data_IF_633440446856
#
_entry.id   IF_633440446856
#
_cell.length_a   1.000
_cell.length_b   1.000
_cell.length_c   1.000
_cell.angle_alpha   90.00
_cell.angle_beta   90.00
_cell.angle_gamma   90.00
#
_symmetry.space_group_name_H-M   'P 1'
#
loop_
_entity.id
_entity.type
_entity.pdbx_description
1 polymer ?
#
# COMPACT_ATOMS: atom_id res chain seq x y z
N UNK A 1 -24.10 -25.42 -20.22
CA UNK A 1 -23.45 -25.22 -20.95
C UNK A 1 -23.08 -23.56 -21.63
N UNK A 2 -24.48 -23.21 -21.35
CA UNK A 2 -24.57 -21.75 -21.97
C UNK A 2 -23.86 -20.70 -21.12
N UNK A 3 -24.05 -21.47 -19.96
CA UNK A 3 -23.99 -20.19 -18.29
C UNK A 3 -22.34 -20.02 -18.01
N UNK A 4 -21.45 -21.23 -18.61
CA UNK A 4 -19.93 -21.45 -18.61
C UNK A 4 -19.36 -20.23 -19.50
N UNK A 5 -19.82 -20.60 -20.52
CA UNK A 5 -19.30 -20.14 -21.56
C UNK A 5 -19.62 -18.14 -21.37
N UNK A 6 -20.86 -17.49 -20.70
CA UNK A 6 -20.89 -16.14 -20.01
C UNK A 6 -19.93 -15.83 -18.78
N UNK A 7 -19.41 -16.95 -17.98
CA UNK A 7 -18.88 -17.02 -17.02
C UNK A 7 -17.19 -16.48 -16.94
N UNK A 8 -17.07 -17.16 -18.64
CA UNK A 8 -16.05 -17.27 -18.92
C UNK A 8 -15.39 -15.98 -19.86
N UNK A 9 -16.10 -15.95 -20.72
CA UNK A 9 -16.46 -14.24 -21.23
C UNK A 9 -15.99 -12.93 -20.61
N UNK A 10 -16.98 -13.37 -19.07
CA UNK A 10 -16.65 -11.87 -17.92
C UNK A 10 -15.50 -12.19 -17.57
N UNK A 11 -14.71 -13.41 -16.98
CA UNK A 11 -13.64 -13.51 -16.32
C UNK A 11 -12.26 -13.15 -17.50
N UNK A 12 -12.63 -13.17 -18.62
CA UNK A 12 -11.54 -12.77 -19.60
C UNK A 12 -11.81 -11.02 -19.64
N UNK A 13 -12.96 -10.44 -19.67
CA UNK A 13 -12.99 -8.96 -20.02
C UNK A 13 -12.69 -8.59 -18.36
N UNK A 14 -13.22 -9.18 -17.41
CA UNK A 14 -12.45 -8.63 -15.78
C UNK A 14 -10.67 -8.65 -15.85
N UNK A 15 -10.21 -9.65 -16.41
CA UNK A 15 -8.79 -9.51 -16.59
C UNK A 15 -8.33 -8.87 -17.26
N UNK A 16 -8.63 -8.19 -18.81
CA UNK A 16 -8.38 -7.23 -19.51
C UNK A 16 -8.68 -6.03 -18.93
N UNK A 17 -9.95 -6.00 -18.27
CA UNK A 17 -9.87 -4.89 -17.43
C UNK A 17 -8.93 -4.38 -16.42
N UNK A 18 -8.74 -4.92 -15.69
CA UNK A 18 -7.87 -5.47 -14.83
C UNK A 18 -6.18 -4.84 -15.25
N UNK A 19 -5.66 -5.16 -16.30
CA UNK A 19 -4.36 -5.42 -17.15
C UNK A 19 -4.55 -3.85 -17.81
N UNK A 20 -5.45 -3.30 -18.46
CA UNK A 20 -5.88 -2.21 -18.90
C UNK A 20 -5.72 -1.13 -17.51
N UNK A 21 -6.17 -1.12 -16.34
CA UNK A 21 -6.83 -0.31 -15.11
C UNK A 21 -4.94 -0.28 -14.72
N UNK A 22 -4.28 -1.63 -14.41
CA UNK A 22 -3.23 -1.62 -13.53
C UNK A 22 -1.82 -1.17 -14.41
N UNK A 23 -2.04 -1.15 -16.11
CA UNK A 23 -0.79 -0.90 -16.95
C UNK A 23 -0.52 0.57 -16.23
N UNK A 24 -1.05 1.85 -16.60
CA UNK A 24 -0.44 3.24 -15.99
C UNK A 24 0.05 3.32 -14.84
N UNK A 25 -0.74 2.63 -13.42
CA UNK A 25 -0.32 2.80 -12.27
C UNK A 25 1.48 1.38 -12.15
N UNK A 26 1.64 0.95 -12.79
CA UNK A 26 2.79 -0.02 -12.75
C UNK A 26 3.70 1.16 -13.22
N UNK A 27 3.83 1.14 -14.66
CA UNK A 27 4.53 2.15 -15.54
C UNK A 27 5.33 3.47 -14.82
N UNK A 28 3.82 4.28 -13.90
CA UNK A 28 4.41 5.31 -13.14
C UNK A 28 5.34 4.87 -11.61
N UNK A 29 5.09 3.66 -11.50
CA UNK A 29 5.86 3.00 -10.07
C UNK A 29 7.31 2.31 -10.62
N UNK A 30 7.48 1.82 -11.98
CA UNK A 30 8.32 2.13 -12.85
C UNK A 30 9.42 2.42 -12.99
N UNK A 31 8.98 3.65 -13.47
CA UNK A 31 9.44 4.78 -13.60
C UNK A 31 10.61 5.40 -12.34
N UNK A 32 9.08 5.61 -11.81
CA UNK A 32 9.35 6.34 -10.31
C UNK A 32 10.57 5.83 -9.72
N UNK A 33 10.95 3.81 -9.56
CA UNK A 33 11.97 3.66 -9.31
C UNK A 33 13.03 4.11 -9.96
N UNK A 34 12.88 3.77 -11.00
CA UNK A 34 14.04 4.08 -12.49
C UNK A 34 14.46 5.60 -12.02
N UNK A 35 14.03 6.48 -11.61
CA UNK A 35 14.29 8.14 -11.64
C UNK A 35 14.57 8.22 -9.92
N UNK A 36 14.35 7.57 -8.76
CA UNK A 36 14.57 7.77 -7.99
C UNK A 36 15.06 7.18 -6.76
N UNK A 37 16.13 7.15 -5.62
CA UNK A 37 16.46 6.31 -5.32
C UNK A 37 15.45 5.25 -4.65
N UNK A 38 15.23 4.08 -4.74
CA UNK A 38 14.66 3.83 -3.98
C UNK A 38 14.66 2.48 -2.99
N UNK A 39 13.88 1.86 -1.65
CA UNK A 39 14.37 1.29 -0.85
C UNK A 39 13.89 -0.02 -1.35
N UNK A 40 14.54 -0.96 -0.58
CA UNK A 40 14.86 -2.49 -0.85
C UNK A 40 13.33 -2.96 -0.78
N UNK A 41 12.02 -2.79 -0.40
CA UNK A 41 11.00 -3.31 -0.10
C UNK A 41 10.25 -2.66 -1.15
N UNK A 42 10.58 -1.12 -1.59
CA UNK A 42 9.42 -0.14 -2.75
C UNK A 42 10.11 -1.16 -4.08
N UNK A 43 11.20 -1.59 -4.39
CA UNK A 43 11.94 -2.39 -5.71
C UNK A 43 11.23 -3.85 -5.71
N UNK A 44 10.60 -4.22 -4.41
CA UNK A 44 10.32 -5.39 -4.68
C UNK A 44 9.03 -5.17 -4.61
N UNK A 45 7.96 -4.39 -3.97
CA UNK A 45 6.93 -4.53 -4.05
C UNK A 45 6.55 -3.93 -5.73
N UNK A 46 7.32 -3.15 -6.07
CA UNK A 46 7.06 -3.19 -7.97
C UNK A 46 7.41 -4.15 -8.47
N UNK A 47 8.41 -5.13 -8.05
CA UNK A 47 8.91 -6.60 -8.69
C UNK A 47 7.41 -7.08 -8.88
N UNK A 48 6.80 -7.64 -7.47
CA UNK A 48 5.58 -7.88 -7.45
C UNK A 48 4.59 -8.12 -8.30
N UNK A 49 4.10 -6.59 -8.08
CA UNK A 49 3.15 -5.97 -8.80
C UNK A 49 3.00 -5.87 -10.64
N UNK A 50 4.56 -5.63 -11.26
CA UNK A 50 4.97 -6.17 -12.64
C UNK A 50 4.72 -7.38 -13.06
N UNK A 51 5.54 -8.51 -12.00
CA UNK A 51 5.29 -10.26 -12.15
C UNK A 51 4.09 -10.74 -12.13
N UNK A 52 2.93 -10.04 -11.35
CA UNK A 52 1.74 -10.25 -11.33
C UNK A 52 0.80 -10.04 -12.47
N UNK A 53 1.21 -8.51 -12.92
CA UNK A 53 0.78 -8.00 -14.31
C UNK A 53 1.15 -8.74 -15.25
N UNK A 54 2.44 -9.15 -15.71
CA UNK A 54 2.94 -10.06 -16.58
C UNK A 54 2.18 -11.40 -16.87
N UNK A 55 2.89 -12.10 -15.53
CA UNK A 55 1.63 -13.42 -15.48
C UNK A 55 0.20 -13.35 -15.66
N UNK A 56 -0.73 -12.63 -15.32
CA UNK A 56 -2.19 -11.76 -15.87
C UNK A 56 -2.25 -11.86 -17.68
N UNK A 57 -1.34 -11.07 -18.02
CA UNK A 57 -1.14 -10.75 -19.29
C UNK A 57 -0.52 -12.33 -19.97
N UNK A 58 0.14 -13.09 -19.58
CA UNK A 58 0.64 -14.67 -20.47
C UNK A 58 -0.88 -15.44 -20.14
N UNK A 59 -1.94 -15.50 -19.41
CA UNK A 59 -2.90 -16.38 -18.93
C UNK A 59 -3.80 -15.78 -20.01
N UNK A 60 -3.70 -14.82 -20.42
CA UNK A 60 -4.90 -14.31 -21.71
C UNK A 60 -5.05 -15.32 -22.37
N UNK A 61 -6.05 -15.45 -23.14
CA UNK A 61 -6.52 -16.03 -24.52
C UNK A 61 -6.08 -15.87 -25.68
N UNK A 62 -5.36 -14.74 -25.73
CA UNK A 62 -4.77 -13.94 -27.02
C UNK A 62 -2.96 -14.38 -27.13
N UNK A 63 -2.94 -14.09 -25.54
CA UNK A 63 -1.29 -14.53 -25.41
C UNK A 63 -0.64 -16.06 -25.78
N UNK A 64 -1.62 -16.98 -24.55
CA UNK A 64 -1.38 -17.99 -24.36
C UNK A 64 -1.11 -19.00 -25.67
N UNK A 65 -2.22 -18.66 -26.60
CA UNK A 65 -1.62 -19.62 -27.87
C UNK A 65 -0.54 -19.63 -28.56
N UNK A 66 0.20 -18.31 -28.16
CA UNK A 66 1.11 -17.87 -29.53
C UNK A 66 2.49 -18.30 -28.49
N UNK A 67 2.40 -18.91 -26.93
CA UNK A 67 3.65 -19.47 -26.28
C UNK A 67 3.80 -20.88 -26.77
N UNK A 68 5.31 -21.13 -27.17
CA UNK A 68 5.70 -22.29 -27.05
C UNK A 68 5.31 -23.68 -26.03
N UNK A 69 4.82 -24.77 -26.61
CA UNK A 69 4.67 -25.89 -25.49
C UNK A 69 5.48 -25.70 -24.02
N UNK A 70 6.84 -25.39 -24.28
CA UNK A 70 7.30 -25.65 -22.54
C UNK A 70 7.33 -24.29 -22.06
N UNK A 71 6.44 -23.05 -22.38
CA UNK A 71 6.69 -22.00 -21.39
C UNK A 71 4.94 -22.43 -21.16
N UNK A 72 3.97 -22.95 -21.57
CA UNK A 72 2.55 -23.32 -21.04
C UNK A 72 3.04 -24.25 -19.90
N UNK A 73 3.60 -25.22 -19.68
CA UNK A 73 4.36 -26.57 -19.11
C UNK A 73 4.65 -25.58 -17.79
N UNK A 74 5.40 -25.04 -17.91
CA UNK A 74 6.06 -24.08 -16.89
C UNK A 74 5.33 -23.54 -16.48
N UNK A 75 4.38 -22.79 -17.10
CA UNK A 75 3.75 -21.68 -16.10
C UNK A 75 2.99 -22.59 -15.65
N UNK A 76 1.96 -23.75 -15.68
CA UNK A 76 0.87 -23.76 -15.06
C UNK A 76 1.65 -25.00 -13.34
N UNK A 77 2.70 -25.05 -13.92
CA UNK A 77 3.62 -26.20 -13.20
C UNK A 77 4.19 -25.44 -12.04
N UNK A 78 4.55 -23.93 -11.84
CA UNK A 78 4.91 -23.13 -10.74
C UNK A 78 5.88 -21.83 -10.67
N UNK A 79 6.03 -21.62 -12.12
CA UNK A 79 6.51 -20.47 -12.53
C UNK A 79 6.30 -19.19 -11.94
N UNK A 80 4.70 -19.07 -12.27
CA UNK A 80 3.91 -17.89 -11.52
C UNK A 80 4.40 -17.73 -9.74
N UNK A 81 3.61 -18.68 -9.74
CA UNK A 81 3.73 -18.59 -8.09
C UNK A 81 4.98 -18.44 -7.49
N UNK A 82 6.59 -19.21 -8.15
CA UNK A 82 7.67 -19.06 -7.57
C UNK A 82 8.03 -17.87 -7.72
N UNK A 83 7.85 -16.79 -8.67
CA UNK A 83 8.40 -15.56 -9.44
C UNK A 83 7.61 -14.71 -8.05
N UNK A 84 5.98 -14.41 -8.07
CA UNK A 84 5.79 -13.90 -7.26
C UNK A 84 6.30 -14.63 -5.67
N UNK A 85 6.28 -15.15 -5.07
CA UNK A 85 7.12 -15.38 -3.86
C UNK A 85 8.42 -15.05 -3.87
N UNK A 86 9.27 -14.81 -4.78
CA UNK A 86 10.54 -14.21 -4.92
C UNK A 86 10.46 -12.95 -4.24
N UNK A 87 9.62 -12.37 -4.85
CA UNK A 87 9.42 -10.84 -5.17
C UNK A 87 8.87 -10.64 -3.44
N UNK A 88 7.91 -11.44 -2.87
CA UNK A 88 7.58 -11.13 -1.54
C UNK A 88 8.94 -11.48 -0.77
N UNK A 89 9.27 -12.49 -0.56
CA UNK A 89 10.69 -12.84 0.08
C UNK A 89 11.93 -11.64 0.10
N UNK A 90 12.32 -11.26 -1.12
CA UNK A 90 13.20 -10.09 -1.11
C UNK A 90 12.39 -8.50 -0.40
N UNK A 91 11.03 -8.87 -0.05
CA UNK A 91 10.46 -7.72 0.57
C UNK A 91 10.66 -8.15 1.85
N UNK A 92 10.11 -9.20 2.46
CA UNK A 92 10.32 -9.64 3.79
C UNK A 92 11.79 -9.31 4.42
N UNK A 93 12.74 -9.83 3.57
CA UNK A 93 14.50 -9.34 4.19
C UNK A 93 14.24 -8.02 3.91
N UNK A 94 13.99 -7.05 3.01
CA UNK A 94 13.96 -5.62 3.45
C UNK A 94 13.02 -4.80 4.21
N UNK A 95 12.03 -5.35 5.17
CA UNK A 95 11.45 -4.90 6.28
C UNK A 95 11.97 -5.41 7.14
N UNK A 96 13.15 -6.57 7.51
CA UNK A 96 13.49 -7.06 8.32
C UNK A 96 14.99 -6.01 8.71
N UNK A 97 14.77 -4.40 8.93
CA UNK A 97 15.67 -3.58 8.76
C UNK A 97 16.84 -3.43 9.97
N UNK A 98 16.72 -4.27 10.98
CA UNK A 98 17.97 -4.75 12.43
C UNK A 98 18.95 -5.26 11.40
N UNK A 99 18.99 -5.57 10.39
CA UNK A 99 20.63 -6.05 9.89
C UNK A 99 21.53 -5.27 8.88
N UNK A 100 22.55 -5.40 9.52
CA UNK A 100 23.92 -4.91 8.98
C UNK A 100 23.75 -5.03 7.29
N UNK A 101 23.80 -3.88 6.56
CA UNK A 101 24.05 -3.86 5.22
C UNK A 101 24.68 -4.94 4.38
N UNK A 102 25.48 -5.50 5.10
CA UNK A 102 26.25 -6.76 4.65
C UNK A 102 25.03 -7.98 4.63
N UNK A 103 24.48 -8.28 5.87
CA UNK A 103 23.46 -8.91 5.98
C UNK A 103 22.65 -9.15 5.43
N UNK A 104 22.04 -8.01 5.35
CA UNK A 104 20.67 -8.09 4.00
C UNK A 104 21.23 -8.84 2.58
N UNK A 105 22.61 -7.85 1.53
CA UNK A 105 23.20 -8.25 0.94
C UNK A 105 22.72 -9.97 0.93
N UNK A 106 23.53 -10.50 1.87
CA UNK A 106 23.85 -12.00 2.04
C UNK A 106 22.53 -12.50 1.64
N UNK A 107 20.90 -12.29 2.46
CA UNK A 107 20.18 -12.43 2.78
C UNK A 107 19.69 -12.66 1.58
N UNK A 108 19.33 -11.39 0.60
CA UNK A 108 19.33 -10.85 -0.62
C UNK A 108 19.44 -11.72 -1.61
N UNK A 109 21.23 -12.96 -1.70
CA UNK A 109 21.91 -13.42 -2.31
C UNK A 109 21.15 -15.04 -2.15
N UNK A 110 20.62 -15.21 -1.01
CA UNK A 110 20.55 -16.62 -0.27
C UNK A 110 18.55 -17.00 -1.04
N UNK A 111 18.37 -15.60 -0.82
CA UNK A 111 16.71 -15.50 -1.43
C UNK A 111 16.68 -15.65 -2.94
N UNK A 112 17.29 -15.53 -3.54
CA UNK A 112 18.09 -15.40 -5.47
C UNK A 112 18.22 -16.54 -5.67
N UNK A 113 19.24 -17.33 -4.93
CA UNK A 113 19.67 -18.47 -5.45
C UNK A 113 18.73 -19.48 -5.03
N UNK A 114 18.22 -19.46 -4.30
CA UNK A 114 17.06 -20.22 -3.58
C UNK A 114 16.01 -20.39 -5.05
N UNK A 115 15.44 -19.17 -5.03
CA UNK A 115 14.08 -19.08 -6.24
C UNK A 115 14.66 -19.38 -7.68
N UNK A 116 16.03 -19.41 -7.58
CA UNK A 116 16.27 -19.77 -9.18
C UNK A 116 16.91 -21.15 -9.27
N UNK A 117 17.16 -21.88 -7.78
CA UNK A 117 17.33 -23.34 -7.82
C UNK A 117 15.17 -23.96 -8.13
N UNK A 118 14.84 -23.13 -7.33
CA UNK A 118 13.26 -23.61 -7.77
C UNK A 118 12.55 -23.78 -8.85
N UNK A 119 12.93 -22.20 -9.36
CA UNK A 119 12.97 -22.24 -11.11
C UNK A 119 13.02 -23.51 -11.89
N UNK A 120 14.21 -23.84 -11.81
CA UNK A 120 15.46 -24.54 -12.68
C UNK A 120 14.56 -26.29 -11.79
N UNK A 121 14.70 -26.64 -11.12
CA UNK A 121 13.68 -27.90 -10.58
C UNK A 121 12.72 -28.26 -11.14
N UNK A 122 11.63 -26.90 -11.50
CA UNK A 122 10.25 -26.97 -11.88
C UNK A 122 10.49 -27.49 -13.13
N UNK A 123 11.58 -26.76 -14.22
CA UNK A 123 11.62 -26.71 -15.62
C UNK A 123 12.01 -28.00 -16.05
N UNK A 124 12.99 -28.61 -15.31
CA UNK A 124 13.62 -29.88 -15.24
C UNK A 124 12.48 -30.90 -15.24
N UNK A 125 11.81 -31.12 -14.26
CA UNK A 125 10.78 -32.06 -13.91
C UNK A 125 10.03 -31.70 -14.78
N UNK A 126 9.33 -30.62 -15.30
CA UNK A 126 8.31 -30.20 -16.60
C UNK A 126 8.85 -31.31 -17.65
N UNK A 127 10.08 -30.78 -18.34
CA UNK A 127 10.42 -31.48 -19.50
C UNK A 127 10.37 -32.58 -19.64
N UNK A 128 10.38 -33.39 -18.43
CA UNK A 128 10.32 -34.66 -18.18
C UNK A 128 9.29 -35.40 -18.08
N UNK A 129 7.99 -34.83 -17.93
CA UNK A 129 6.92 -34.90 -17.95
C UNK A 129 6.07 -35.31 -19.12
N UNK A 130 5.04 -36.19 -19.15
CA UNK A 130 4.50 -36.53 -20.52
C UNK A 130 3.25 -36.29 -20.39
N UNK A 131 3.06 -34.60 -19.85
CA UNK A 131 1.99 -34.14 -20.12
C UNK A 131 1.75 -33.29 -21.54
N UNK A 132 0.60 -33.81 -22.19
CA UNK A 132 0.32 -32.98 -23.70
C UNK A 132 0.93 -31.42 -23.15
N UNK A 133 2.04 -31.46 -23.42
CA UNK A 133 2.51 -29.70 -23.70
C UNK A 133 1.80 -28.31 -24.26
N UNK A 134 0.78 -29.19 -25.05
CA UNK A 134 0.43 -28.20 -25.83
C UNK A 134 -1.38 -27.97 -25.88
N UNK A 135 -2.06 -27.02 -24.95
CA UNK A 135 -3.24 -27.33 -24.90
C UNK A 135 -3.80 -25.45 -25.02
N UNK A 136 -4.51 -24.93 -25.80
CA UNK A 136 -5.09 -23.72 -25.87
C UNK A 136 -5.46 -23.17 -25.21
N UNK A 137 -6.07 -24.18 -24.29
CA UNK A 137 -6.96 -23.78 -23.38
C UNK A 137 -5.74 -24.22 -21.64
N UNK A 138 -5.67 -23.04 -20.99
CA UNK A 138 -4.94 -23.14 -19.90
C UNK A 138 -5.37 -23.55 -18.69
N UNK A 139 -6.91 -23.89 -18.50
CA UNK A 139 -7.61 -24.56 -17.50
C UNK A 139 -7.54 -26.01 -17.83
N UNK A 140 -7.64 -26.29 -18.85
CA UNK A 140 -7.59 -27.78 -19.51
C UNK A 140 -6.14 -28.38 -19.39
N UNK A 141 -5.36 -27.35 -19.13
CA UNK A 141 -3.78 -27.95 -19.00
C UNK A 141 -3.56 -27.73 -17.26
N UNK A 142 -4.32 -27.00 -16.72
CA UNK A 142 -4.15 -26.77 -15.41
C UNK A 142 -4.29 -28.53 -14.69
N UNK A 143 -6.25 -28.76 -15.01
CA UNK A 143 -6.62 -29.38 -14.74
C UNK A 143 -5.65 -31.12 -15.04
N UNK A 144 -5.21 -31.56 -16.28
CA UNK A 144 -4.50 -32.41 -16.07
C UNK A 144 -3.63 -32.70 -15.78
N UNK A 145 -2.40 -31.34 -15.17
CA UNK A 145 -1.50 -31.23 -14.37
C UNK A 145 -2.10 -31.66 -13.20
N UNK A 146 -3.27 -31.28 -12.50
CA UNK A 146 -3.51 -31.68 -10.92
C UNK A 146 -3.74 -32.93 -10.99
N UNK A 147 -4.87 -33.90 -12.03
CA UNK A 147 -5.43 -34.89 -12.05
C UNK A 147 -5.41 -36.08 -12.67
N UNK A 148 -4.28 -35.79 -13.89
CA UNK A 148 -3.69 -36.89 -14.86
C UNK A 148 -2.75 -37.81 -14.31
N UNK A 149 -2.10 -37.14 -12.84
CA UNK A 149 -0.98 -38.23 -11.72
C UNK A 149 0.46 -38.59 -12.48
N UNK A 150 1.18 -37.92 -13.54
CA UNK A 150 2.13 -37.64 -13.86
C UNK A 150 3.20 -37.09 -12.89
N UNK A 151 4.13 -38.43 -11.85
CA UNK A 151 5.06 -37.59 -10.99
C UNK A 151 5.92 -36.57 -11.27
N UNK A 152 6.12 -36.19 -11.79
CA UNK A 152 7.01 -35.02 -12.64
C UNK A 152 6.29 -34.06 -12.50
N UNK A 153 4.88 -33.84 -13.07
CA UNK A 153 4.36 -32.55 -12.54
C UNK A 153 3.81 -32.72 -11.36
N UNK A 154 3.36 -33.60 -10.59
CA UNK A 154 3.14 -33.21 -9.11
C UNK A 154 3.77 -32.68 -8.31
N UNK A 155 5.51 -33.31 -8.71
CA UNK A 155 6.84 -32.95 -7.97
C UNK A 155 6.46 -31.81 -8.13
N UNK A 156 6.68 -31.08 -9.36
CA UNK A 156 7.05 -29.59 -9.81
C UNK A 156 5.75 -28.47 -8.95
N UNK A 157 4.61 -29.18 -8.77
CA UNK A 157 3.47 -28.03 -8.36
C UNK A 157 4.20 -28.10 -6.61
N UNK A 158 4.39 -29.32 -6.42
CA UNK A 158 4.38 -29.55 -5.14
C UNK A 158 5.79 -28.93 -4.32
N UNK A 159 7.00 -28.77 -5.40
CA UNK A 159 7.88 -28.21 -4.89
C UNK A 159 7.65 -26.28 -4.91
N UNK A 160 7.13 -25.98 -5.95
CA UNK A 160 6.31 -24.56 -6.04
C UNK A 160 5.76 -24.20 -4.63
N UNK A 161 4.92 -25.03 -4.27
CA UNK A 161 3.64 -25.22 -3.32
C UNK A 161 4.36 -24.87 -1.48
N UNK A 162 5.48 -25.76 -1.64
CA UNK A 162 6.20 -25.81 -1.09
C UNK A 162 7.32 -24.67 -0.84
N UNK A 163 7.91 -23.78 -2.18
CA UNK A 163 8.71 -22.47 -1.60
C UNK A 163 7.46 -21.62 -1.49
N UNK A 164 6.42 -21.36 -2.11
CA UNK A 164 5.41 -20.77 -1.65
C UNK A 164 5.43 -20.78 -0.31
N UNK A 165 5.18 -21.73 0.41
CA UNK A 165 4.55 -21.70 1.95
C UNK A 165 5.72 -21.32 2.69
N UNK A 166 6.60 -21.72 2.17
CA UNK A 166 8.13 -20.72 3.07
C UNK A 166 8.28 -19.38 3.43
N UNK A 167 8.15 -19.07 1.91
CA UNK A 167 8.22 -17.25 1.69
C UNK A 167 6.69 -16.88 2.89
N UNK A 168 5.45 -17.62 2.78
CA UNK A 168 4.23 -16.97 3.67
C UNK A 168 4.30 -17.21 4.91
N UNK A 169 5.23 -18.43 5.54
CA UNK A 169 5.49 -19.00 6.88
C UNK A 169 6.95 -17.03 7.56
N UNK A 170 7.93 -16.97 6.69
CA UNK A 170 8.65 -16.00 6.66
C UNK A 170 7.94 -14.27 6.91
N UNK A 171 7.32 -14.23 5.70
CA UNK A 171 5.63 -12.98 5.67
C UNK A 171 5.09 -12.71 7.01
N UNK A 172 4.70 -14.22 7.31
CA UNK A 172 3.61 -14.15 8.52
C UNK A 172 4.73 -13.86 9.88
N UNK A 173 5.51 -14.35 10.29
CA UNK A 173 6.53 -14.23 11.04
C UNK A 173 6.83 -12.93 10.75
N UNK A 174 7.50 -12.52 10.04
CA UNK A 174 7.50 -10.79 9.99
C UNK A 174 6.50 -9.65 10.26
N UNK A 175 5.56 -10.41 9.22
CA UNK A 175 4.43 -9.62 9.31
C UNK A 175 3.68 -9.32 10.73
N UNK A 176 3.61 -10.32 11.59
CA UNK A 176 2.50 -10.03 12.87
C UNK A 176 3.90 -9.47 13.76
N UNK A 177 5.01 -9.91 13.65
CA UNK A 177 6.09 -8.61 14.52
C UNK A 177 6.54 -7.48 14.17
N UNK A 178 5.80 -7.05 13.04
CA UNK A 178 6.06 -5.66 13.00
C UNK A 178 4.46 -5.10 13.01
N UNK A 179 3.68 -5.79 13.14
CA UNK A 179 2.26 -4.72 13.55
C UNK A 179 2.11 -3.70 14.29
N UNK A 180 1.93 -2.23 13.92
CA UNK A 180 1.80 -1.21 14.49
C UNK A 180 0.43 -0.65 14.11
N UNK A 181 0.50 0.28 14.95
CA UNK A 181 -0.89 1.51 14.58
C UNK A 181 -0.83 2.49 13.21
N UNK A 182 0.15 2.25 12.55
CA UNK A 182 0.66 2.86 11.55
C UNK A 182 0.40 2.40 10.38
N UNK A 183 0.06 3.55 9.41
CA UNK A 183 -0.49 2.55 8.43
C UNK A 183 0.75 1.47 7.34
N UNK A 184 1.81 1.59 7.65
CA UNK A 184 2.70 0.36 6.88
C UNK A 184 2.22 -0.58 8.05
N UNK A 185 2.24 -0.14 9.26
CA UNK A 185 2.44 -1.75 10.54
C UNK A 185 0.73 -2.74 9.84
N UNK A 186 -0.88 -1.82 10.11
CA UNK A 186 -1.75 -2.21 9.30
C UNK A 186 -1.63 -2.86 7.96
N UNK A 187 -0.71 -2.85 7.32
CA UNK A 187 -0.18 -3.22 5.75
C UNK A 187 0.29 -4.34 5.69
N UNK A 188 1.29 -4.31 6.81
CA UNK A 188 2.06 -5.15 7.28
C UNK A 188 1.06 -6.62 7.63
N UNK A 189 0.10 -6.47 8.72
CA UNK A 189 -0.48 -6.80 9.62
C UNK A 189 -1.42 -7.81 8.23
N UNK A 190 -2.29 -7.30 7.52
CA UNK A 190 -2.90 -7.34 6.09
C UNK A 190 -2.19 -8.58 5.72
N UNK A 191 -0.92 -8.76 5.05
CA UNK A 191 -0.11 -9.28 4.50
C UNK A 191 -0.27 -10.81 5.45
N UNK A 192 0.44 -10.42 6.78
CA UNK A 192 0.52 -11.37 7.15
C UNK A 192 -0.57 -12.63 7.66
N UNK A 193 -1.68 -11.79 7.18
CA UNK A 193 -3.15 -12.50 7.53
C UNK A 193 -3.34 -13.45 6.19
N UNK A 194 -3.11 -12.42 5.13
CA UNK A 194 -3.10 -13.72 3.08
C UNK A 194 -2.38 -14.08 3.18
N UNK A 195 -1.29 -14.04 4.02
CA UNK A 195 -0.27 -15.45 4.18
C UNK A 195 -0.23 -16.80 5.10
N UNK A 196 -1.58 -16.42 6.26
CA UNK A 196 -1.99 -17.68 6.59
C UNK A 196 -3.18 -18.71 5.92
N UNK A 197 -3.89 -17.50 5.09
CA UNK A 197 -4.99 -18.17 3.76
C UNK A 197 -3.86 -18.86 2.77
N UNK A 198 -3.06 -18.04 2.48
CA UNK A 198 -1.86 -18.44 1.31
C UNK A 198 -1.46 -20.19 1.64
N UNK A 199 -1.03 -20.44 3.21
CA UNK A 199 -0.23 -21.45 3.27
C UNK A 199 -1.86 -22.05 3.13
N UNK A 200 -2.90 -22.05 3.62
CA UNK A 200 -3.71 -23.30 3.74
C UNK A 200 -4.44 -23.58 2.04
N UNK A 201 -4.14 -22.30 1.11
CA UNK A 201 -4.37 -23.11 -0.58
C UNK A 201 -3.22 -23.59 -0.81
N UNK A 202 -2.01 -23.22 -0.33
CA UNK A 202 -1.22 -24.13 -1.26
C UNK A 202 -0.97 -25.87 -0.73
N UNK A 203 -1.30 -25.79 0.97
CA UNK A 203 -1.26 -26.86 1.38
C UNK A 203 -2.23 -27.87 0.70
N UNK A 204 -3.49 -27.69 0.59
CA UNK A 204 -4.76 -28.37 0.37
C UNK A 204 -4.94 -28.24 -1.49
N UNK A 205 -4.65 -27.12 -2.65
CA UNK A 205 -4.71 -27.20 -3.53
C UNK A 205 -3.61 -27.82 -4.11
N UNK A 206 -2.17 -27.15 -3.84
CA UNK A 206 -0.97 -27.01 -4.14
C UNK A 206 -0.39 -28.63 -3.43
N UNK A 207 -0.29 -29.05 -2.62
CA UNK A 207 0.18 -30.61 -2.14
C UNK A 207 -1.22 -32.08 -2.11
N UNK A 208 -2.14 -31.56 -1.41
CA UNK A 208 -2.62 -32.38 -1.32
C UNK A 208 -3.53 -32.95 -2.52
N UNK A 209 -4.43 -32.16 -3.61
CA UNK A 209 -4.79 -32.07 -4.27
C UNK A 209 -3.99 -33.02 -5.50
N UNK A 210 -2.69 -32.63 -5.97
CA UNK A 210 -1.69 -33.27 -7.31
C UNK A 210 -1.32 -34.89 -6.11
N UNK A 211 -0.99 -34.66 -5.09
CA UNK A 211 -1.47 -36.27 -4.23
C UNK A 211 -1.94 -37.23 -3.94
N UNK A 212 -3.12 -36.64 -4.11
CA UNK A 212 -4.61 -37.56 -3.67
C UNK A 212 -5.24 -37.81 -5.57
N UNK A 213 -4.45 -37.04 -6.59
CA UNK A 213 -4.78 -37.45 -7.68
C UNK A 213 -6.04 -36.63 -8.17
N UNK A 214 -6.97 -35.78 -7.03
CA UNK A 214 -8.15 -34.87 -7.14
C UNK A 214 -9.16 -36.47 -6.19
N UNK A 215 -8.84 -37.43 -5.87
CA UNK A 215 -9.65 -38.45 -5.46
C UNK A 215 -10.07 -38.18 -3.51
N UNK A 216 -11.04 -38.52 -3.40
CA UNK A 216 -11.67 -38.50 -2.37
C UNK A 216 -12.26 -37.54 -1.77
N UNK A 217 -11.83 -36.44 -0.75
CA UNK A 217 -12.47 -35.50 -0.22
C UNK A 217 -12.07 -34.31 -1.08
N UNK A 218 -10.99 -34.07 -1.65
CA UNK A 218 -10.44 -33.16 -2.72
C UNK A 218 -10.77 -33.42 -4.04
N UNK A 219 -11.67 -34.12 -4.32
CA UNK A 219 -12.34 -34.19 -5.76
C UNK A 219 -13.80 -34.03 -5.61
N UNK A 220 -13.96 -33.51 -4.31
CA UNK A 220 -15.39 -33.12 -4.03
C UNK A 220 -15.47 -31.43 -4.10
N UNK A 221 -17.39 -31.14 -4.08
CA UNK A 221 -16.93 -29.87 -4.27
C UNK A 221 -16.37 -29.21 -3.09
N UNK A 222 -16.79 -29.47 -1.57
CA UNK A 222 -15.50 -28.62 -0.55
C UNK A 222 -14.07 -29.05 -0.83
N UNK A 223 -13.13 -29.99 -1.32
CA UNK A 223 -12.41 -29.68 -1.66
C UNK A 223 -11.83 -28.10 -2.90
N UNK A 224 -12.48 -28.31 -3.27
CA UNK A 224 -12.57 -27.04 -4.36
C UNK A 224 -12.90 -25.86 -3.82
N UNK A 225 -13.56 -25.80 -2.99
CA UNK A 225 -13.88 -24.67 -1.80
C UNK A 225 -12.53 -24.28 -1.13
N UNK A 226 -12.15 -24.90 -0.21
CA UNK A 226 -11.22 -25.03 -0.16
C UNK A 226 -9.42 -24.93 -0.32
N UNK A 227 -9.34 -25.00 -1.83
CA UNK A 227 -8.70 -24.24 -2.59
C UNK A 227 -8.78 -22.54 -2.69
N UNK A 228 -9.95 -22.71 -3.54
CA UNK A 228 -10.31 -21.64 -4.29
C UNK A 228 -10.72 -20.26 -3.08
N UNK A 229 -11.33 -20.52 -1.99
CA UNK A 229 -11.67 -19.43 -1.42
C UNK A 229 -10.31 -18.70 -0.57
N UNK A 230 -9.83 -19.74 -0.06
CA UNK A 230 -8.37 -19.46 0.83
C UNK A 230 -6.86 -18.30 -0.11
N UNK A 231 -7.44 -19.28 -1.67
CA UNK A 231 -6.41 -18.09 -2.67
C UNK A 231 -7.18 -17.26 -2.72
N UNK A 232 -8.47 -16.59 -3.26
CA UNK A 232 -8.97 -15.53 -3.68
C UNK A 232 -8.79 -14.52 -2.16
N UNK A 233 -9.21 -15.10 -0.80
CA UNK A 233 -9.12 -14.29 0.16
C UNK A 233 -7.54 -13.83 0.38
N UNK A 234 -6.49 -14.74 0.29
CA UNK A 234 -5.11 -13.85 0.21
C UNK A 234 -4.66 -13.42 -0.87
N UNK A 235 -4.74 -13.15 -2.11
CA UNK A 235 -4.57 -12.47 -2.85
C UNK A 235 -5.42 -10.86 -2.67
N UNK A 236 -6.63 -10.80 -2.02
CA UNK A 236 -7.82 -9.29 -2.06
C UNK A 236 -6.33 -8.73 -0.96
N UNK A 237 -6.17 -9.22 0.90
CA UNK A 237 -5.76 -9.07 1.51
C UNK A 237 -3.81 -8.89 1.12
N UNK A 238 -3.32 -9.32 0.26
CA UNK A 238 -2.31 -9.11 0.13
C UNK A 238 -1.70 -7.98 -0.81
N UNK A 239 -3.00 -7.73 -1.92
CA UNK A 239 -2.95 -6.45 -2.80
C UNK A 239 -3.39 -5.15 -1.98
N UNK A 240 -4.44 -5.62 -1.29
CA UNK A 240 -4.81 -4.53 -0.13
C UNK A 240 -3.51 -3.97 1.18
N UNK A 241 -2.73 -4.86 1.66
CA UNK A 241 -1.70 -4.88 1.93
C UNK A 241 -0.73 -3.85 1.54
N UNK A 242 -0.71 -4.27 0.33
CA UNK A 242 0.60 -3.68 -0.30
C UNK A 242 -0.01 -2.17 -0.71
N UNK A 243 -1.51 -1.61 -1.30
CA UNK A 243 -2.15 -0.42 -1.27
C UNK A 243 -2.35 0.24 -0.12
N UNK A 244 -2.62 -0.11 0.98
CA UNK A 244 -2.86 0.43 2.48
C UNK A 244 -1.83 1.34 2.74
N UNK A 245 -0.59 1.30 2.96
CA UNK A 245 -0.01 2.31 3.32
C UNK A 245 0.00 3.75 2.50
N UNK A 246 0.55 3.78 1.17
CA UNK A 246 0.28 4.42 0.55
C UNK A 246 -1.17 5.45 0.32
N UNK A 247 -2.53 4.65 0.32
CA UNK A 247 -3.64 5.08 0.02
C UNK A 247 -3.76 5.83 1.37
N UNK A 248 -4.34 5.31 2.49
CA UNK A 248 -4.36 6.05 3.57
C UNK A 248 -2.87 7.49 3.87
N UNK A 249 -2.18 6.94 3.78
CA UNK A 249 -1.26 8.38 3.90
C UNK A 249 -1.58 9.32 2.40
N UNK A 250 -1.86 9.18 1.76
CA UNK A 250 -2.29 9.91 1.02
C UNK A 250 -3.73 10.52 0.93
N UNK A 251 -4.52 9.75 1.75
CA UNK A 251 -5.84 9.96 2.42
C UNK A 251 -5.65 11.64 3.65
N UNK A 252 -4.78 10.89 4.65
CA UNK A 252 -4.54 11.76 5.62
C UNK A 252 -3.47 12.66 5.04
N UNK A 253 -2.61 13.05 4.17
CA UNK A 253 -2.49 14.33 3.77
C UNK A 253 -3.21 15.27 2.81
N UNK A 254 -4.11 14.26 2.46
CA UNK A 254 -5.22 15.58 1.83
C UNK A 254 -6.12 16.17 2.79
N UNK A 255 -6.36 15.50 4.01
CA UNK A 255 -6.81 15.76 5.11
C UNK A 255 -6.61 16.87 5.90
N UNK A 256 -5.15 16.59 5.97
CA UNK A 256 -4.51 17.28 6.60
C UNK A 256 -4.20 19.05 6.36
N UNK A 257 -3.69 19.05 4.22
CA UNK A 257 -4.00 20.08 3.72
C UNK A 257 -5.05 20.86 3.91
N UNK A 258 -6.53 19.70 3.59
CA UNK A 258 -7.69 20.99 3.68
C UNK A 258 -7.89 21.64 5.27
N UNK A 259 -7.44 21.02 6.21
CA UNK A 259 -7.37 21.37 7.85
C UNK A 259 -6.78 23.06 7.41
N UNK A 260 -5.59 22.34 7.13
CA UNK A 260 -4.31 23.72 7.24
C UNK A 260 -4.86 25.10 6.53
N UNK A 261 -5.47 24.69 5.17
CA UNK A 261 -6.12 25.70 4.23
C UNK A 261 -6.72 26.69 4.33
N UNK A 262 -7.36 26.95 5.20
CA UNK A 262 -8.46 28.32 5.65
C UNK A 262 -7.13 28.93 6.51
N UNK A 263 -6.60 28.63 7.38
CA UNK A 263 -5.61 29.43 7.77
C UNK A 263 -4.77 29.62 8.03
N UNK A 264 -3.67 29.06 6.56
CA UNK A 264 -2.66 29.28 5.72
C UNK A 264 -2.98 30.36 4.95
N UNK A 265 -4.44 30.13 4.40
CA UNK A 265 -4.95 31.16 2.90
C UNK A 265 -5.27 32.67 3.90
N UNK A 266 -5.77 32.56 4.94
CA UNK A 266 -6.13 33.74 5.70
C UNK A 266 -4.67 34.78 6.47
N UNK A 267 -3.32 33.60 6.57
CA UNK A 267 -1.84 34.34 6.93
C UNK A 267 -1.30 34.59 5.69
N UNK A 268 -1.81 33.87 4.39
CA UNK A 268 -1.42 34.45 2.75
C UNK A 268 -1.84 35.92 2.48
N UNK A 269 -3.32 36.36 2.83
CA UNK A 269 -3.52 37.63 2.54
C UNK A 269 -3.49 38.73 3.31
N UNK A 270 -2.91 38.24 4.74
CA UNK A 270 -2.37 39.14 5.48
C UNK A 270 -0.76 39.28 5.60
N UNK A 271 0.19 38.08 5.19
CA UNK A 271 1.61 38.33 4.72
C UNK A 271 2.25 37.93 3.09
N UNK A 272 1.69 37.89 2.38
CA UNK A 272 1.64 37.96 0.88
C UNK A 272 3.50 37.23 0.97
N UNK A 273 4.19 37.87 1.14
CA UNK A 273 5.81 38.19 1.24
C UNK A 273 5.89 36.61 1.47
N UNK A 274 5.27 36.10 2.55
CA UNK A 274 5.97 34.93 3.71
C UNK A 274 5.53 33.58 2.69
N UNK A 275 5.14 33.63 1.51
CA UNK A 275 4.38 32.69 0.60
C UNK A 275 4.84 32.50 -0.77
N UNK A 276 6.31 32.11 -0.89
CA UNK A 276 6.52 32.00 -2.82
C UNK A 276 5.83 31.20 -3.19
N UNK A 277 5.75 31.44 -4.86
CA UNK A 277 5.32 30.71 -5.32
C UNK A 277 5.55 29.42 -5.19
N UNK A 278 4.34 28.19 -4.71
CA UNK A 278 4.89 26.72 -4.09
C UNK A 278 5.41 26.49 -5.70
N UNK A 279 6.68 25.52 -5.45
CA UNK A 279 7.12 24.81 -6.73
C UNK A 279 5.81 23.73 -6.91
N UNK A 280 5.58 23.65 -8.07
CA UNK A 280 4.63 22.67 -8.44
C UNK A 280 4.59 21.42 -8.59
N UNK A 281 5.55 20.80 -7.85
CA UNK A 281 5.85 19.32 -7.58
C UNK A 281 6.32 18.86 -6.51
N UNK A 282 6.17 19.62 -5.38
CA UNK A 282 6.31 19.01 -4.00
C UNK A 282 5.15 17.65 -3.40
N UNK A 283 5.76 16.78 -2.51
CA UNK A 283 4.59 15.82 -2.38
C UNK A 283 3.73 16.27 -1.57
N UNK A 284 2.46 15.28 -1.47
CA UNK A 284 1.66 15.86 -0.42
C UNK A 284 1.66 15.83 0.88
N UNK A 285 2.65 14.60 1.51
CA UNK A 285 3.45 14.95 2.60
C UNK A 285 4.45 15.91 2.80
N UNK A 286 5.10 16.35 2.60
CA UNK A 286 5.77 17.70 2.55
C UNK A 286 5.31 18.59 2.03
N UNK A 287 4.73 19.16 1.62
CA UNK A 287 3.46 20.04 1.30
C UNK A 287 2.57 20.19 2.89
N UNK A 288 2.16 19.03 4.04
CA UNK A 288 1.80 19.73 4.91
C UNK A 288 2.38 20.13 5.96
N UNK A 289 3.86 19.66 5.91
CA UNK A 289 5.03 19.92 6.44
C UNK A 289 5.48 21.75 6.43
N UNK A 290 5.62 21.86 4.85
CA UNK A 290 5.65 22.97 5.02
C UNK A 290 4.86 24.10 5.22
N UNK A 291 3.46 24.03 4.77
CA UNK A 291 2.48 24.79 5.11
C UNK A 291 2.20 24.94 7.12
N UNK A 292 2.79 23.69 7.76
CA UNK A 292 2.88 23.88 9.32
C UNK A 292 3.89 24.86 9.65
N UNK A 293 5.17 24.94 8.82
CA UNK A 293 6.24 25.94 9.22
C UNK A 293 5.52 27.18 8.68
N UNK A 294 5.21 27.68 7.35
CA UNK A 294 4.35 28.88 7.16
C UNK A 294 3.69 29.50 7.99
N UNK A 295 2.74 28.31 8.08
CA UNK A 295 1.93 29.09 9.08
C UNK A 295 2.46 29.60 10.85
N UNK A 296 3.35 28.62 11.32
CA UNK A 296 4.13 28.62 12.36
C UNK A 296 4.50 30.50 12.45
N UNK A 297 5.75 30.49 11.27
CA UNK A 297 6.62 31.82 10.80
C UNK A 297 5.02 33.36 10.42
N UNK A 298 3.45 32.97 9.94
CA UNK A 298 3.21 33.77 10.15
C UNK A 298 2.17 34.26 11.58
N UNK A 299 2.26 32.94 12.63
CA UNK A 299 1.62 33.27 13.38
C UNK A 299 2.52 34.37 14.43
N UNK A 300 3.97 34.26 14.33
CA UNK A 300 5.17 34.84 14.35
C UNK A 300 5.25 36.01 14.49
N UNK A 301 4.49 36.72 13.68
CA UNK A 301 4.89 37.82 12.54
C UNK A 301 3.77 38.29 13.13
N UNK A 302 2.46 37.91 12.83
CA UNK A 302 1.11 38.37 13.40
C UNK A 302 1.28 39.19 14.82
N UNK A 303 2.15 38.14 15.89
CA UNK A 303 2.05 38.67 17.27
C UNK A 303 3.21 39.87 17.34
N UNK A 304 4.30 39.90 16.80
CA UNK A 304 4.89 40.91 16.29
C UNK A 304 4.23 42.45 15.90
N UNK A 305 3.58 41.91 14.85
CA UNK A 305 2.96 42.86 14.51
C UNK A 305 1.73 43.55 15.57
N UNK A 306 1.26 42.81 16.16
CA UNK A 306 0.42 42.78 17.44
C UNK A 306 1.27 43.86 18.69
N UNK A 307 2.52 43.64 18.74
CA UNK A 307 3.17 43.84 20.10
C UNK A 307 2.80 43.30 21.18
N UNK A 308 2.33 41.55 20.81
CA UNK A 308 2.34 41.09 21.79
C UNK A 308 4.11 40.53 22.96
N UNK A 309 3.75 40.92 23.90
CA UNK A 309 4.93 40.28 24.95
C UNK A 309 5.52 38.88 24.70
N UNK A 310 6.85 38.48 25.03
CA UNK A 310 7.50 37.51 24.51
C UNK A 310 6.80 36.24 25.53
N UNK A 311 6.42 36.75 26.96
CA UNK A 311 6.71 36.35 28.57
C UNK A 311 5.17 36.93 29.10
N UNK A 312 4.52 36.47 29.63
CA UNK A 312 3.32 37.19 30.14
C UNK A 312 3.29 36.22 31.63
N UNK A 313 3.19 37.20 32.48
CA UNK A 313 2.70 36.35 34.12
C UNK A 313 1.91 35.41 33.80
N UNK A 314 0.91 35.16 32.85
CA UNK A 314 0.31 33.97 33.05
C UNK A 314 0.96 32.82 31.98
N UNK A 315 0.88 31.81 32.92
CA UNK A 315 0.95 30.46 31.70
C UNK A 315 0.69 30.31 30.92
N UNK A 316 1.36 29.05 29.75
CA UNK A 316 0.09 28.65 28.90
C UNK A 316 -0.34 27.68 28.87
N UNK A 317 -1.81 27.54 28.61
CA UNK A 317 -2.40 26.44 29.16
C UNK A 317 -1.45 25.05 28.91
N UNK A 318 -1.92 23.84 29.49
CA UNK A 318 -1.03 22.52 29.36
C UNK A 318 -1.32 21.78 28.20
N UNK A 319 -2.68 21.82 28.29
CA UNK A 319 -3.92 21.31 27.92
C UNK A 319 -3.46 21.78 26.20
N UNK A 320 -3.47 20.64 25.57
CA UNK A 320 -3.17 21.59 24.00
C UNK A 320 -4.37 21.90 23.47
N UNK A 321 -5.76 21.20 23.59
CA UNK A 321 -6.99 21.73 23.44
C UNK A 321 -7.17 23.36 23.39
N UNK A 322 -7.23 23.42 25.30
CA UNK A 322 -7.22 24.49 25.36
C UNK A 322 -6.65 26.14 25.21
N UNK A 323 -5.35 25.38 25.03
CA UNK A 323 -4.33 26.02 24.52
C UNK A 323 -4.98 26.57 22.98
N UNK A 324 -5.11 25.35 22.20
CA UNK A 324 -5.44 25.83 20.24
C UNK A 324 -6.56 26.99 20.36
N UNK A 325 -7.14 26.60 21.56
CA UNK A 325 -8.85 27.61 21.31
C UNK A 325 -8.44 28.95 21.90
N UNK A 326 -7.66 28.75 22.98
CA UNK A 326 -7.14 30.19 23.19
C UNK A 326 -6.35 31.30 22.09
N UNK A 327 -5.48 30.53 21.18
CA UNK A 327 -4.94 30.98 20.10
C UNK A 327 -6.02 31.18 18.67
N UNK A 328 -6.96 30.40 19.01
CA UNK A 328 -7.84 30.91 17.90
C UNK A 328 -8.66 31.95 18.07
N UNK A 329 -8.63 32.22 19.44
CA UNK A 329 -9.58 33.28 19.83
C UNK A 329 -8.87 34.76 19.90
N UNK A 330 -7.24 34.66 19.55
CA UNK A 330 -6.17 35.72 19.59
C UNK A 330 -6.40 36.09 18.01
N UNK A 331 -6.17 34.62 17.30
CA UNK A 331 -6.05 34.83 16.02
C UNK A 331 -7.65 35.56 14.84
N UNK A 332 -8.65 35.25 15.19
CA UNK A 332 -10.16 36.07 14.99
C UNK A 332 -10.22 37.41 15.78
N UNK A 333 -8.61 38.12 16.72
CA UNK A 333 -8.69 39.27 16.91
C UNK A 333 -9.55 39.67 18.32
N UNK A 334 -9.92 38.40 18.90
CA UNK A 334 -10.69 38.47 20.21
C UNK A 334 -9.47 38.58 21.17
N UNK A 335 -10.04 39.73 22.10
CA UNK A 335 -9.09 39.87 23.53
C UNK A 335 -8.74 39.09 24.35
N UNK A 336 -7.52 38.15 24.58
CA UNK A 336 -7.07 37.38 25.75
C UNK A 336 -6.21 37.75 26.63
N UNK A 337 -6.89 38.24 28.02
CA UNK A 337 -5.99 38.62 29.39
C UNK A 337 -5.10 37.77 29.29
N UNK A 338 -3.60 38.14 29.37
CA UNK A 338 -2.37 37.31 29.32
C UNK A 338 -1.97 36.85 28.21
N UNK A 339 -2.09 36.52 26.67
CA UNK A 339 -1.66 35.70 26.03
C UNK A 339 -0.36 37.05 25.40
N UNK A 340 0.47 35.70 25.39
CA UNK A 340 2.27 35.75 25.19
C UNK A 340 2.22 35.29 23.89
N UNK A 341 3.38 35.39 23.00
CA UNK A 341 4.52 34.35 22.44
C UNK A 341 4.10 33.15 22.87
N UNK A 342 4.73 32.61 23.91
CA UNK A 342 4.59 31.05 24.40
C UNK A 342 3.66 30.20 23.89
N UNK A 343 2.28 30.93 23.95
CA UNK A 343 1.26 30.43 23.53
C UNK A 343 1.30 29.91 22.31
N UNK A 344 1.99 30.34 21.78
CA UNK A 344 2.18 29.89 20.13
C UNK A 344 2.91 28.64 19.61
N UNK A 345 3.85 28.46 20.72
CA UNK A 345 4.80 27.30 20.88
C UNK A 345 4.33 25.64 21.32
N UNK A 346 4.67 24.98 20.70
CA UNK A 346 3.87 23.55 20.93
C UNK A 346 3.84 23.13 22.59
N UNK A 347 3.14 22.52 23.15
CA UNK A 347 3.03 21.97 24.96
C UNK A 347 4.10 21.12 24.53
N UNK A 348 4.33 20.45 25.82
CA UNK A 348 4.80 19.58 26.11
C UNK A 348 4.39 17.98 26.19
N UNK A 349 5.71 17.20 24.93
CA UNK A 349 5.08 15.88 24.37
C UNK A 349 3.96 16.21 23.18
N UNK A 350 3.59 17.33 22.84
CA UNK A 350 2.81 17.33 21.59
C UNK A 350 3.76 17.72 20.37
N UNK A 351 3.99 17.33 19.35
CA UNK A 351 4.86 17.46 18.18
C UNK A 351 4.11 18.78 17.04
N UNK A 352 5.22 19.75 16.42
CA UNK A 352 5.09 20.55 15.80
C UNK A 352 3.71 20.71 14.45
N UNK A 353 3.86 19.41 14.15
CA UNK A 353 2.54 19.10 13.16
C UNK A 353 0.89 18.94 13.71
N UNK A 354 1.51 18.02 14.93
CA UNK A 354 0.22 17.99 15.76
C UNK A 354 -0.59 19.47 16.25
N UNK A 355 0.24 20.23 16.69
CA UNK A 355 0.05 21.27 17.43
C UNK A 355 -0.26 22.32 16.16
N UNK A 356 0.04 22.01 15.37
CA UNK A 356 -0.54 23.03 13.75
C UNK A 356 -1.72 22.94 13.41
N UNK A 357 -2.04 21.49 13.25
CA UNK A 357 -3.39 21.36 13.15
C UNK A 357 -4.27 21.45 14.28
N UNK A 358 -4.03 21.40 15.18
CA UNK A 358 -5.15 21.67 16.92
C UNK A 358 -5.36 22.67 16.83
N UNK A 359 -4.85 23.78 16.43
CA UNK A 359 -5.11 25.39 15.79
C UNK A 359 -6.01 26.04 15.02
N UNK A 360 -5.38 24.87 13.50
CA UNK A 360 -6.09 24.94 12.51
C UNK A 360 -7.52 24.47 12.47
N UNK A 361 -7.88 23.44 13.30
CA UNK A 361 -9.04 22.93 13.74
C UNK A 361 -9.89 23.79 14.23
N UNK A 362 -9.07 23.97 15.56
CA UNK A 362 -9.85 24.99 16.79
C UNK A 362 -9.90 26.59 15.93
N UNK A 363 -9.21 27.38 14.50
CA UNK A 363 -9.37 27.90 13.93
C UNK A 363 -10.78 27.90 13.00
N UNK A 364 -11.28 26.82 12.66
CA UNK A 364 -12.04 26.98 11.66
C UNK A 364 -13.47 26.07 12.54
N UNK A 365 -13.52 25.51 13.53
CA UNK A 365 -14.59 25.72 13.99
C UNK A 365 -15.48 27.10 14.74
N UNK A 366 -14.43 28.14 15.09
CA UNK A 366 -14.65 29.64 15.26
C UNK A 366 -15.18 29.85 14.00
N UNK A 367 -14.26 29.43 12.90
CA UNK A 367 -14.83 30.43 11.39
C UNK A 367 -16.56 30.17 11.03
N UNK A 368 -16.80 28.33 11.54
CA UNK A 368 -18.29 27.93 11.09
C UNK A 368 -19.25 28.50 12.64
N UNK A 369 -18.46 28.53 13.50
CA UNK A 369 -19.40 29.47 14.90
C UNK A 369 -19.49 31.39 14.31
N UNK A 370 -18.80 31.60 13.81
CA UNK A 370 -18.56 32.82 13.67
C UNK A 370 -19.36 33.52 12.07
N UNK A 371 -19.95 32.48 11.84
CA UNK A 371 -21.15 33.10 10.56
C UNK A 371 -22.35 33.68 11.61
N UNK A 372 -22.21 33.45 13.01
CA UNK A 372 -23.00 34.49 13.28
C UNK A 372 -21.72 35.58 13.71
N UNK A 373 -21.12 36.64 13.98
CA UNK A 373 -21.46 37.97 12.70
C UNK A 373 -19.89 38.07 12.20
N UNK A 374 -19.79 38.04 10.91
CA UNK A 374 -18.94 38.81 10.71
C UNK A 374 -17.99 39.84 10.75
N UNK A 375 -17.16 39.73 11.44
CA UNK A 375 -15.72 40.90 11.77
C UNK A 375 -14.42 40.66 11.03
N UNK A 376 -14.10 40.24 10.15
CA UNK A 376 -12.90 39.68 9.20
C UNK A 376 -13.00 40.06 7.59
N UNK A 377 -14.55 39.85 7.20
CA UNK A 377 -14.69 40.23 6.05
C UNK A 377 -15.15 41.53 6.13
N UNK A 378 -14.15 42.67 5.66
CA UNK A 378 -14.21 44.33 5.18
C UNK A 378 -14.78 43.63 3.70
N UNK A 379 -15.38 43.06 3.50
CA UNK A 379 -16.15 43.02 1.67
C UNK A 379 -17.90 43.33 2.01
N UNK A 380 -17.89 44.35 0.84
CA UNK A 380 -19.38 44.45 1.01
C UNK A 380 -20.66 43.25 0.36
N UNK A 381 -21.11 42.56 0.87
CA UNK A 381 -22.34 41.84 0.56
C UNK A 381 -22.72 41.70 -0.85
N UNK A 382 -22.15 41.62 -2.01
CA UNK A 382 -22.74 41.40 -3.60
C UNK A 382 -23.73 40.39 -3.44
N UNK A 383 -25.06 40.15 -3.29
CA UNK A 383 -26.06 39.58 -3.48
C UNK A 383 -26.22 38.40 -4.60
N UNK A 384 -26.22 37.18 -3.69
CA UNK A 384 -27.69 36.74 -4.23
C UNK A 384 -28.17 37.17 -5.78
N UNK A 385 -28.59 36.13 -6.79
CA UNK A 385 -29.46 35.69 -7.37
C UNK A 385 -29.31 34.26 -7.53
#
# INVERSE_FOLDING_TARGET
MSAAAEAWGNLQAIRVAVLVGFMPVLLYRIWRVARFPASVPALAATAFGASAWFWLLIYSDWVWPSLPPVVHAVSVAGWPPITIAACLQVFVVGIAGDASPARIRRALRTASVMAVLALIAVTVLVTRSRLPMSSDDVYVLAEAVFTEGDPAAVTAVVISSAYVIFVAVQLAWHGFRHIDRTPVGVGLGLMAVASIFQIVACVFGGIWQPLSRGQGVMGSAYGVWLDTWPGCIAEILMFTGFLWPPVVSRVQAHRDVRRLRPLHNALADLFPALFPPMESRIRLSDKVFEWGFHIQDGLTLLAQRRGDPLVAGRPAAEESSARAGVVAKWLVGQPVPGFSREWLHAPDGVSDESWMLAIADAYRERQEDAEFPASLSGMPSTLRR
#
